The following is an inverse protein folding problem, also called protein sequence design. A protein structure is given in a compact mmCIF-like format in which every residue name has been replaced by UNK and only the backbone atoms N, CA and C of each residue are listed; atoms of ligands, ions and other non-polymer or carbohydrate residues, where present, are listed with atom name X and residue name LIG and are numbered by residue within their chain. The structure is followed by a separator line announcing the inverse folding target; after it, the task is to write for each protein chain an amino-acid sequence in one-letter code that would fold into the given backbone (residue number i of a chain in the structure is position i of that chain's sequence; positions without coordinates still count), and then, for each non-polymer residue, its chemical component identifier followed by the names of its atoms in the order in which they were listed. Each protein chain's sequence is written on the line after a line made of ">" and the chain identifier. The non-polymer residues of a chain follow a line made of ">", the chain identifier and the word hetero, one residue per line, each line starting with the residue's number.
data_IF_326102385297
#
_entry.id   IF_326102385297
#
_cell.length_a   1.000
_cell.length_b   1.000
_cell.length_c   1.000
_cell.angle_alpha   90.00
_cell.angle_beta   90.00
_cell.angle_gamma   90.00
#
_symmetry.space_group_name_H-M   'P 1'
#
loop_
_entity.id
_entity.type
_entity.pdbx_description
1 polymer ?
#
# COMPACT_ATOMS: atom_id res chain seq x y z
N UNK A 1 48.75 58.78 15.55
CA UNK A 1 48.33 60.19 16.19
C UNK A 1 47.40 60.20 17.43
N UNK A 2 48.71 59.99 18.34
CA UNK A 2 49.00 60.36 19.75
C UNK A 2 48.14 59.34 20.72
N UNK A 3 48.94 59.07 21.36
CA UNK A 3 49.59 59.07 22.96
C UNK A 3 48.43 59.27 24.22
N UNK A 4 48.36 58.16 24.59
CA UNK A 4 49.59 58.26 26.50
C UNK A 4 48.29 58.40 27.70
N UNK A 5 48.81 57.49 28.48
CA UNK A 5 49.55 57.09 29.47
C UNK A 5 48.92 56.37 30.54
N UNK A 6 49.12 55.89 31.12
CA UNK A 6 50.28 55.57 32.73
C UNK A 6 49.54 55.96 33.59
N UNK A 7 49.17 55.24 35.02
CA UNK A 7 50.35 54.61 35.77
C UNK A 7 49.47 53.90 36.81
N UNK A 8 50.70 52.80 37.41
CA UNK A 8 50.78 51.93 38.72
C UNK A 8 50.03 53.29 39.92
N UNK A 9 49.89 52.28 40.78
CA UNK A 9 50.13 52.31 41.98
C UNK A 9 49.80 50.83 43.12
N UNK A 10 51.24 50.74 43.51
CA UNK A 10 51.43 49.45 44.09
C UNK A 10 50.82 49.90 45.60
N UNK A 11 49.85 48.68 46.77
CA UNK A 11 50.03 49.02 47.89
C UNK A 11 49.74 47.12 48.64
N UNK A 12 50.76 47.06 49.11
CA UNK A 12 50.92 45.97 50.18
C UNK A 12 50.64 45.77 51.36
N UNK A 13 49.76 44.56 51.93
CA UNK A 13 49.74 44.94 53.38
C UNK A 13 48.88 43.34 53.45
N UNK A 14 49.44 42.12 53.96
CA UNK A 14 50.04 41.48 55.11
C UNK A 14 49.12 40.84 55.26
N UNK A 15 48.45 39.82 55.88
CA UNK A 15 48.30 38.46 57.09
C UNK A 15 47.08 38.37 57.01
N UNK A 16 46.47 37.33 57.39
CA UNK A 16 45.52 36.65 57.81
C UNK A 16 45.54 35.12 57.93
N UNK A 17 45.92 34.47 58.17
CA UNK A 17 45.77 32.70 58.23
C UNK A 17 44.25 32.38 59.17
N UNK A 18 43.46 32.21 58.19
CA UNK A 18 42.24 31.39 58.71
C UNK A 18 42.21 30.45 57.74
N UNK A 19 42.82 29.07 58.70
CA UNK A 19 42.31 27.65 57.77
C UNK A 19 40.64 27.30 58.42
N UNK A 20 39.86 27.21 57.84
CA UNK A 20 38.63 26.65 57.47
C UNK A 20 38.72 25.09 56.91
N UNK A 21 38.07 24.30 57.38
CA UNK A 21 38.16 22.66 56.66
C UNK A 21 37.55 22.75 55.36
N UNK A 22 38.23 21.94 54.44
CA UNK A 22 37.63 21.94 52.97
C UNK A 22 36.68 20.81 53.51
N UNK A 23 35.22 20.82 53.59
CA UNK A 23 34.13 19.87 52.82
C UNK A 23 34.35 19.53 51.48
N UNK A 24 34.81 18.76 51.38
CA UNK A 24 34.58 17.96 49.93
C UNK A 24 33.02 17.68 49.55
N UNK A 25 32.69 18.33 48.54
CA UNK A 25 31.74 18.01 48.71
C UNK A 25 31.86 16.83 47.06
N UNK A 26 31.88 15.31 47.60
CA UNK A 26 31.98 14.84 46.44
C UNK A 26 30.44 14.72 45.63
N UNK A 27 30.56 15.67 44.52
CA UNK A 27 29.47 15.48 43.40
C UNK A 27 29.47 13.90 43.03
N UNK A 28 28.39 13.29 43.45
CA UNK A 28 27.81 11.93 42.91
C UNK A 28 27.05 12.47 41.43
N UNK A 29 28.35 12.64 40.27
CA UNK A 29 27.56 13.01 39.37
C UNK A 29 26.38 11.23 39.04
N UNK A 30 25.50 11.99 39.08
CA UNK A 30 24.42 10.79 38.52
C UNK A 30 24.36 10.62 37.24
N UNK A 31 24.72 9.47 36.77
CA UNK A 31 25.10 9.19 34.98
C UNK A 31 23.66 8.75 35.08
N UNK A 32 22.94 9.60 34.37
CA UNK A 32 22.30 9.54 33.43
C UNK A 32 21.94 8.42 32.63
N UNK A 33 20.86 7.55 32.80
CA UNK A 33 20.58 6.30 32.09
C UNK A 33 20.55 6.66 30.39
N UNK A 34 21.76 6.07 29.92
CA UNK A 34 21.53 5.93 28.33
C UNK A 34 20.04 6.10 28.15
N UNK A 35 20.11 7.46 27.09
CA UNK A 35 18.14 7.50 26.95
C UNK A 35 17.94 5.98 25.65
N UNK A 36 16.92 5.50 25.85
CA UNK A 36 16.36 4.22 25.65
C UNK A 36 16.13 4.63 23.81
N UNK A 37 17.14 4.26 23.28
CA UNK A 37 17.52 4.14 21.44
C UNK A 37 15.74 3.73 21.43
N UNK A 38 15.57 4.92 20.73
CA UNK A 38 14.08 4.88 19.71
C UNK A 38 13.66 3.53 19.20
N UNK A 39 12.91 2.50 19.08
CA UNK A 39 13.24 1.22 17.53
C UNK A 39 13.49 1.88 16.28
N UNK A 40 14.30 1.61 15.54
CA UNK A 40 14.40 2.32 14.41
C UNK A 40 13.22 1.82 13.49
N UNK A 41 12.81 2.69 12.60
CA UNK A 41 11.52 2.41 12.29
C UNK A 41 11.76 2.17 10.95
N UNK A 42 10.72 0.69 11.23
CA UNK A 42 11.23 -0.73 9.90
C UNK A 42 10.93 0.51 8.36
N UNK A 43 11.87 -0.35 8.15
CA UNK A 43 11.57 0.97 6.53
C UNK A 43 10.50 0.64 5.40
N UNK A 44 10.14 1.46 5.03
CA UNK A 44 8.70 1.16 3.99
C UNK A 44 8.82 -0.20 2.90
N UNK A 45 7.98 -0.98 3.64
CA UNK A 45 8.13 -1.98 2.16
C UNK A 45 7.45 -1.45 1.10
N UNK A 46 7.96 -2.42 0.32
CA UNK A 46 8.23 -1.83 -1.12
C UNK A 46 6.99 -2.17 -1.92
N UNK A 47 6.38 -1.59 -3.01
CA UNK A 47 4.92 -2.23 -3.53
C UNK A 47 4.98 -3.55 -3.95
N UNK A 48 5.92 -4.37 -4.64
CA UNK A 48 5.94 -5.45 -4.13
C UNK A 48 5.93 -6.16 -3.49
N UNK A 49 6.38 -5.45 -2.03
CA UNK A 49 6.09 -6.53 -0.61
C UNK A 49 4.97 -6.44 -0.53
N UNK A 50 4.37 -4.74 -0.27
CA UNK A 50 3.06 -4.30 0.42
C UNK A 50 1.40 -4.91 -0.43
N UNK A 51 2.21 -5.51 -1.77
CA UNK A 51 0.58 -5.99 -2.64
C UNK A 51 0.98 -7.63 -2.31
N UNK A 52 1.59 -8.19 -1.70
CA UNK A 52 1.69 -9.97 -1.69
C UNK A 52 0.92 -9.79 -0.41
N UNK A 53 -0.26 -11.01 -0.91
CA UNK A 53 -1.03 -11.57 -0.21
C UNK A 53 -2.38 -11.91 -1.03
N UNK A 54 -3.56 -11.81 0.08
CA UNK A 54 -5.02 -11.70 -0.38
C UNK A 54 -5.83 -10.70 -0.22
N UNK A 55 -6.75 -10.02 -1.33
CA UNK A 55 -6.99 -8.81 -1.38
C UNK A 55 -8.61 -8.86 -1.44
N UNK A 56 -9.60 -8.81 -0.70
CA UNK A 56 -11.13 -8.63 -1.19
C UNK A 56 -11.36 -7.27 -1.87
N UNK A 57 -12.67 -7.78 -2.92
CA UNK A 57 -13.33 -6.49 -3.16
C UNK A 57 -13.67 -5.63 -3.05
N UNK A 58 -13.87 -4.16 -2.94
CA UNK A 58 -14.94 -3.12 -2.49
C UNK A 58 -15.45 -2.77 -3.57
N UNK A 59 -15.19 -2.40 -4.81
CA UNK A 59 -15.51 -2.00 -5.95
C UNK A 59 -14.77 -2.55 -6.57
N UNK A 60 -15.88 -2.52 -7.71
CA UNK A 60 -15.24 -3.32 -9.64
C UNK A 60 -16.37 -1.49 -10.70
N UNK A 61 -15.93 -0.45 -10.42
CA UNK A 61 -16.95 0.68 -11.68
C UNK A 61 -16.03 0.98 -12.64
N UNK A 62 -17.28 0.92 -13.80
CA UNK A 62 -16.54 1.73 -14.87
C UNK A 62 -16.41 3.31 -14.62
N UNK A 63 -15.52 3.78 -15.13
CA UNK A 63 -15.58 5.32 -14.88
C UNK A 63 -16.22 5.75 -16.60
N UNK A 64 -17.30 6.72 -16.16
CA UNK A 64 -17.74 7.28 -17.30
C UNK A 64 -17.23 8.56 -17.87
N UNK A 65 -17.29 9.47 -18.89
CA UNK A 65 -16.29 10.66 -19.50
C UNK A 65 -16.39 11.76 -18.50
N UNK A 66 -17.98 11.48 -17.81
CA UNK A 66 -18.06 12.47 -17.23
C UNK A 66 -17.50 12.29 -15.34
N UNK A 67 -16.64 11.16 -15.23
CA UNK A 67 -16.24 11.38 -13.77
C UNK A 67 -17.68 10.53 -13.11
N UNK A 68 -18.46 10.22 -13.36
CA UNK A 68 -19.44 9.30 -12.97
C UNK A 68 -18.98 7.60 -13.18
N UNK A 69 -19.03 7.19 -11.99
CA UNK A 69 -18.93 5.74 -11.43
C UNK A 69 -20.45 5.06 -11.86
N UNK A 70 -20.36 3.67 -12.65
CA UNK A 70 -21.04 2.44 -12.50
C UNK A 70 -20.86 1.47 -12.15
N UNK A 71 -21.54 0.63 -11.27
CA UNK A 71 -20.84 -0.96 -10.87
C UNK A 71 -21.04 -1.80 -11.75
N UNK A 72 -19.84 -2.35 -12.43
CA UNK A 72 -20.06 -3.38 -13.57
C UNK A 72 -20.35 -4.44 -13.51
N UNK A 73 -20.34 -4.84 -11.83
CA UNK A 73 -20.84 -6.05 -11.19
C UNK A 73 -21.76 -6.12 -10.23
N UNK A 74 -22.73 -4.86 -10.49
CA UNK A 74 -23.68 -4.48 -9.69
C UNK A 74 -23.75 -4.22 -8.07
N UNK A 75 -24.64 -3.71 -7.27
CA UNK A 75 -24.18 -3.80 -5.78
C UNK A 75 -23.47 -4.54 -5.68
N UNK A 76 -22.79 -4.55 -4.58
CA UNK A 76 -21.97 -5.70 -3.51
C UNK A 76 -21.30 -6.66 -4.56
N UNK A 77 -20.31 -6.50 -5.15
CA UNK A 77 -19.89 -7.45 -6.10
C UNK A 77 -19.05 -7.87 -5.21
N UNK A 78 -18.38 -9.65 -5.30
CA UNK A 78 -17.85 -10.17 -4.92
C UNK A 78 -16.54 -10.42 -5.38
N UNK A 79 -15.49 -10.73 -5.14
CA UNK A 79 -13.89 -10.84 -5.24
C UNK A 79 -12.79 -10.82 -4.61
N UNK A 80 -12.21 -11.90 -5.26
CA UNK A 80 -10.80 -12.40 -4.30
C UNK A 80 -9.78 -12.07 -5.61
N UNK A 81 -8.74 -11.08 -5.09
CA UNK A 81 -7.47 -10.72 -5.99
C UNK A 81 -6.03 -11.43 -4.76
N UNK A 82 -5.28 -12.27 -5.13
CA UNK A 82 -4.01 -13.18 -4.70
C UNK A 82 -2.80 -12.65 -5.34
N UNK A 83 -1.85 -12.78 -4.73
CA UNK A 83 -0.70 -11.98 -5.43
C UNK A 83 0.75 -12.87 -4.08
N UNK A 84 0.96 -14.06 -4.98
CA UNK A 84 2.19 -14.33 -4.90
C UNK A 84 4.00 -13.70 -4.47
N UNK A 85 4.12 -14.09 -3.87
CA UNK A 85 5.92 -13.63 -3.49
C UNK A 85 6.25 -14.01 -4.62
N UNK A 86 6.10 -15.00 -5.53
CA UNK A 86 6.97 -16.10 -6.24
C UNK A 86 6.27 -15.15 -7.74
N UNK A 87 5.58 -14.19 -8.11
CA UNK A 87 4.92 -12.90 -9.08
C UNK A 87 3.77 -13.80 -9.76
N UNK A 88 3.66 -14.73 -8.99
CA UNK A 88 2.16 -15.45 -9.63
C UNK A 88 0.65 -14.57 -8.86
N UNK A 89 -0.20 -14.41 -9.55
CA UNK A 89 -1.53 -13.52 -9.30
C UNK A 89 -3.14 -14.83 -9.72
N UNK A 90 -4.04 -14.35 -9.25
CA UNK A 90 -4.73 -14.96 -9.32
C UNK A 90 -6.41 -13.52 -9.01
N UNK A 91 -7.31 -12.97 -10.19
CA UNK A 91 -8.07 -12.07 -9.93
C UNK A 91 -9.52 -12.77 -10.04
N UNK A 92 -10.73 -12.84 -9.30
CA UNK A 92 -11.77 -13.48 -9.51
C UNK A 92 -12.77 -12.09 -8.98
N UNK A 93 -13.80 -12.14 -9.73
CA UNK A 93 -15.08 -10.98 -9.44
C UNK A 93 -16.01 -11.62 -10.11
N UNK A 94 -17.15 -11.63 -9.23
CA UNK A 94 -18.42 -12.15 -9.76
C UNK A 94 -19.51 -11.32 -9.23
N UNK A 95 -20.78 -10.85 -9.91
CA UNK A 95 -22.23 -10.12 -9.53
C UNK A 95 -22.40 -11.52 -8.65
N UNK A 96 -22.83 -10.38 -7.83
CA UNK A 96 -23.61 -11.41 -6.23
C UNK A 96 -25.32 -11.52 -7.06
N UNK A 97 -25.68 -12.48 -6.52
CA UNK A 97 -27.20 -12.62 -6.76
C UNK A 97 -27.29 -13.47 -8.06
N UNK A 98 -26.37 -13.86 -8.67
CA UNK A 98 -26.47 -14.80 -10.07
C UNK A 98 -27.60 -15.46 -9.79
N UNK A 99 -28.35 -15.76 -11.26
CA UNK A 99 -29.52 -17.55 -11.25
C UNK A 99 -28.90 -18.56 -10.63
N UNK A 100 -29.27 -19.34 -9.90
CA UNK A 100 -28.53 -20.53 -10.22
C UNK A 100 -29.07 -21.63 -11.52
N UNK A 101 -28.32 -22.38 -11.64
CA UNK A 101 -28.56 -23.23 -12.76
C UNK A 101 -29.87 -23.96 -12.52
N UNK A 102 -31.11 -24.05 -12.88
CA UNK A 102 -32.09 -24.59 -12.32
C UNK A 102 -31.78 -26.65 -12.91
N UNK A 103 -31.21 -26.75 -13.91
CA UNK A 103 -30.59 -28.29 -13.24
C UNK A 103 -29.67 -28.46 -12.34
N UNK A 104 -29.23 -27.85 -11.54
CA UNK A 104 -27.63 -27.59 -10.88
C UNK A 104 -26.74 -28.48 -11.88
N UNK A 105 -26.54 -28.39 -12.60
CA UNK A 105 -25.42 -28.95 -13.74
C UNK A 105 -25.40 -28.23 -14.85
N UNK A 106 -24.11 -27.34 -14.58
CA UNK A 106 -23.65 -26.41 -15.94
C UNK A 106 -23.33 -26.99 -17.12
N UNK A 107 -23.29 -28.20 -17.26
CA UNK A 107 -23.56 -28.67 -18.84
C UNK A 107 -24.70 -28.59 -19.78
N UNK A 108 -25.88 -28.52 -18.68
CA UNK A 108 -27.32 -28.21 -19.71
C UNK A 108 -27.76 -27.27 -18.85
N UNK A 109 -26.62 -26.58 -18.51
CA UNK A 109 -28.01 -24.67 -18.28
C UNK A 109 -28.53 -24.36 -19.59
N UNK A 110 -29.81 -23.52 -19.25
CA UNK A 110 -30.32 -23.12 -20.82
C UNK A 110 -29.18 -21.37 -20.70
N UNK A 111 -29.90 -21.23 -22.07
CA UNK A 111 -29.16 -19.63 -22.42
C UNK A 111 -28.75 -18.76 -21.80
N UNK A 112 -29.94 -18.30 -21.32
CA UNK A 112 -29.98 -17.67 -20.14
C UNK A 112 -29.02 -17.38 -19.15
N UNK A 113 -29.18 -18.88 -18.52
CA UNK A 113 -28.28 -19.06 -16.74
C UNK A 113 -26.99 -18.92 -17.58
N UNK A 114 -26.07 -19.44 -18.61
CA UNK A 114 -24.91 -19.74 -19.17
C UNK A 114 -24.51 -17.67 -19.67
N UNK A 115 -25.89 -17.44 -20.10
CA UNK A 115 -24.91 -15.64 -20.68
C UNK A 115 -24.79 -14.87 -19.42
N UNK A 116 -25.95 -15.15 -18.05
CA UNK A 116 -25.56 -15.00 -16.53
C UNK A 116 -24.60 -14.96 -16.09
N UNK A 117 -24.06 -16.27 -16.53
CA UNK A 117 -22.77 -16.93 -15.54
C UNK A 117 -21.80 -16.20 -15.69
N UNK A 118 -21.43 -15.86 -17.70
CA UNK A 118 -20.24 -15.32 -18.19
C UNK A 118 -20.28 -14.17 -18.35
N UNK A 119 -21.43 -13.27 -18.17
CA UNK A 119 -21.50 -11.86 -17.91
C UNK A 119 -21.76 -11.59 -16.45
N UNK A 120 -21.55 -12.16 -15.96
CA UNK A 120 -21.61 -12.07 -14.42
C UNK A 120 -20.47 -12.97 -13.06
N UNK A 121 -19.51 -13.05 -14.76
CA UNK A 121 -17.88 -13.35 -13.78
C UNK A 121 -16.38 -13.05 -14.36
N UNK A 122 -15.80 -12.72 -14.54
CA UNK A 122 -14.67 -12.27 -14.76
C UNK A 122 -13.43 -13.22 -13.78
N UNK A 123 -12.32 -13.94 -13.74
CA UNK A 123 -11.56 -14.60 -13.55
C UNK A 123 -10.28 -14.75 -14.64
N UNK A 124 -9.02 -14.40 -13.60
CA UNK A 124 -7.77 -14.94 -14.56
C UNK A 124 -6.84 -15.28 -13.95
N UNK A 125 -6.03 -15.63 -13.93
CA UNK A 125 -4.52 -15.66 -13.92
C UNK A 125 -3.61 -15.51 -14.64
N UNK A 126 -2.54 -15.88 -13.78
CA UNK A 126 -0.95 -15.71 -14.44
C UNK A 126 0.08 -15.10 -13.87
N UNK A 127 1.53 -14.05 -14.36
CA UNK A 127 2.13 -13.84 -13.54
C UNK A 127 1.79 -12.15 -13.69
N UNK A 128 2.79 -11.04 -12.78
CA UNK A 128 2.38 -10.12 -12.09
C UNK A 128 3.60 -9.51 -11.99
N UNK A 129 4.12 -8.23 -12.34
CA UNK A 129 5.47 -7.27 -11.99
C UNK A 129 4.68 -6.43 -11.48
N UNK A 130 5.58 -5.58 -10.63
CA UNK A 130 5.52 -4.34 -10.14
C UNK A 130 6.12 -3.34 -10.71
N UNK A 131 6.03 -1.79 -10.94
CA UNK A 131 6.88 -0.98 -11.58
C UNK A 131 7.02 0.09 -10.45
N UNK A 132 8.19 0.01 -9.76
CA UNK A 132 8.10 0.83 -8.45
C UNK A 132 7.78 2.66 -8.80
N UNK A 133 8.60 3.00 -9.74
CA UNK A 133 8.81 4.36 -10.92
C UNK A 133 7.76 4.93 -11.31
N UNK A 134 6.68 4.04 -11.69
CA UNK A 134 5.27 4.71 -12.74
C UNK A 134 4.21 3.88 -11.59
N UNK A 135 4.66 3.79 -10.76
CA UNK A 135 3.32 2.85 -9.62
C UNK A 135 2.22 1.74 -10.16
N UNK A 136 2.63 0.84 -11.02
CA UNK A 136 1.72 0.18 -12.07
C UNK A 136 2.05 -1.23 -12.05
N UNK A 137 0.92 -1.89 -12.32
CA UNK A 137 1.14 -3.40 -11.98
C UNK A 137 1.30 -3.57 -13.10
N UNK A 138 2.15 -4.99 -13.81
CA UNK A 138 1.86 -5.46 -14.94
C UNK A 138 1.19 -6.86 -14.97
N UNK A 139 0.67 -7.44 -15.71
CA UNK A 139 -0.26 -8.64 -15.43
C UNK A 139 0.25 -9.46 -16.66
N UNK A 140 0.55 -10.75 -17.11
CA UNK A 140 0.61 -10.98 -17.74
C UNK A 140 -0.37 -12.30 -18.05
N UNK A 141 -1.71 -12.14 -19.11
CA UNK A 141 -2.44 -13.56 -18.41
C UNK A 141 -2.12 -14.59 -18.85
N UNK A 142 -2.61 -15.54 -18.43
CA UNK A 142 -2.23 -17.07 -18.79
C UNK A 142 -2.99 -17.86 -19.07
N UNK A 143 -4.56 -17.44 -18.36
CA UNK A 143 -6.03 -17.95 -18.43
C UNK A 143 -6.78 -17.07 -18.06
N UNK A 144 -7.93 -17.11 -18.94
CA UNK A 144 -9.15 -16.01 -18.49
C UNK A 144 -10.57 -16.81 -18.74
N UNK A 145 -11.41 -16.49 -17.81
CA UNK A 145 -13.08 -16.88 -18.43
C UNK A 145 -13.22 -15.72 -19.65
N UNK A 146 -12.70 -14.89 -19.90
CA UNK A 146 -13.13 -14.42 -21.04
C UNK A 146 -11.31 -14.70 -22.69
N UNK A 147 -11.63 -15.64 -23.10
CA UNK A 147 -10.60 -16.33 -23.91
C UNK A 147 -9.59 -15.05 -24.64
N UNK A 148 -10.49 -14.07 -24.88
CA UNK A 148 -9.45 -12.93 -25.33
C UNK A 148 -8.29 -12.23 -24.94
N UNK A 149 -8.48 -12.41 -23.66
CA UNK A 149 -7.43 -11.73 -22.94
C UNK A 149 -5.99 -12.87 -22.59
N UNK A 150 -6.13 -14.14 -22.71
CA UNK A 150 -5.16 -15.03 -22.91
C UNK A 150 -4.02 -14.79 -23.39
N UNK A 151 -2.90 -14.82 -23.15
CA UNK A 151 -1.57 -13.93 -23.89
C UNK A 151 -1.52 -12.78 -23.60
N UNK A 152 -2.30 -12.15 -23.06
CA UNK A 152 -2.46 -10.20 -23.02
C UNK A 152 -1.47 -9.79 -21.82
N UNK A 153 -0.57 -8.51 -22.37
CA UNK A 153 -0.23 -7.94 -21.08
C UNK A 153 -0.95 -6.68 -20.67
N UNK A 154 -1.58 -6.64 -19.52
CA UNK A 154 -2.28 -5.79 -18.99
C UNK A 154 -1.90 -4.63 -17.77
N UNK A 155 -1.55 -3.20 -18.71
CA UNK A 155 -1.17 -2.22 -17.50
C UNK A 155 -2.20 -2.25 -16.62
N UNK A 156 -1.66 -1.83 -15.05
CA UNK A 156 -2.82 -1.51 -14.30
C UNK A 156 -2.10 -0.30 -13.57
N UNK A 157 -2.15 0.92 -13.66
CA UNK A 157 -2.00 1.99 -12.85
C UNK A 157 -2.31 1.83 -11.17
N UNK A 158 -1.24 1.97 -10.57
CA UNK A 158 -2.14 1.78 -9.00
C UNK A 158 -2.44 3.81 -8.56
N UNK A 159 -3.53 3.97 -7.68
CA UNK A 159 -3.76 4.96 -7.42
C UNK A 159 -3.60 4.92 -5.76
N UNK A 160 -3.62 3.74 -5.48
CA UNK A 160 -3.84 4.29 -3.47
C UNK A 160 -3.50 2.57 -3.62
N UNK A 161 -2.20 2.71 -2.65
CA UNK A 161 -2.03 1.39 -2.05
C UNK A 161 -0.95 1.69 -0.46
N UNK A 162 -1.94 0.89 0.63
CA UNK A 162 -1.69 1.10 2.21
C UNK A 162 -1.17 -0.01 2.55
N UNK A 163 -0.39 -0.78 2.55
CA UNK A 163 0.29 -2.01 2.94
C UNK A 163 0.03 -2.53 4.02
N UNK A 164 -1.18 -3.68 3.71
CA UNK A 164 -1.71 -4.46 5.03
C UNK A 164 -3.37 -4.09 4.77
N UNK A 165 -3.40 -3.01 4.02
CA UNK A 165 -5.18 -2.18 4.07
C UNK A 165 -5.75 -2.26 2.57
N UNK A 166 -5.60 -1.22 1.77
CA UNK A 166 -6.02 -0.97 0.59
C UNK A 166 -5.49 -0.73 -0.79
N UNK A 167 -6.14 -1.38 -1.55
CA UNK A 167 -5.16 -1.52 -3.01
C UNK A 167 -5.97 -1.39 -3.79
N UNK A 168 -5.79 -0.12 -4.66
CA UNK A 168 -6.69 0.71 -5.71
C UNK A 168 -5.99 0.85 -6.86
N UNK A 169 -6.14 0.35 -8.36
CA UNK A 169 -6.09 0.04 -9.11
C UNK A 169 -6.83 0.98 -10.48
N UNK A 170 -6.68 1.78 -11.73
CA UNK A 170 -7.51 1.84 -12.81
C UNK A 170 -7.13 0.87 -14.05
N UNK A 171 -8.02 0.00 -14.59
CA UNK A 171 -7.94 -0.57 -16.13
C UNK A 171 -8.08 0.05 -16.52
N UNK A 172 -6.99 0.60 -17.90
CA UNK A 172 -7.57 1.71 -19.24
C UNK A 172 -8.11 0.56 -20.06
N UNK A 173 -8.00 -0.91 -20.18
CA UNK A 173 -8.73 -1.63 -20.80
C UNK A 173 -9.63 -2.77 -20.47
N UNK A 174 -10.47 -2.18 -19.88
CA UNK A 174 -11.56 -2.99 -19.07
C UNK A 174 -12.35 -3.59 -20.75
N UNK A 175 -12.54 -5.23 -20.52
CA UNK A 175 -12.89 -6.26 -21.59
C UNK A 175 -14.64 -5.75 -22.03
N UNK A 176 -15.36 -4.89 -20.46
CA UNK A 176 -16.95 -4.95 -20.98
C UNK A 176 -16.88 -3.65 -21.49
N UNK A 177 -15.76 -2.50 -22.66
CA UNK A 177 -16.27 -2.23 -23.50
C UNK A 177 -16.14 -0.39 -22.95
N UNK A 178 -16.19 -0.47 -21.32
CA UNK A 178 -16.05 0.88 -20.76
C UNK A 178 -14.49 1.77 -21.08
N UNK A 179 -14.37 2.84 -20.86
CA UNK A 179 -13.02 3.63 -21.42
C UNK A 179 -11.90 3.01 -20.24
N UNK A 180 -12.70 2.88 -18.94
CA UNK A 180 -11.77 3.22 -17.54
C UNK A 180 -12.33 2.22 -16.92
N UNK A 181 -11.98 1.45 -16.21
CA UNK A 181 -12.81 0.89 -14.39
C UNK A 181 -11.48 1.20 -13.43
N UNK A 182 -12.40 1.50 -12.60
CA UNK A 182 -11.82 1.58 -10.92
C UNK A 182 -11.82 0.77 -10.30
N UNK A 183 -10.81 0.46 -9.93
CA UNK A 183 -11.09 -1.21 -8.38
C UNK A 183 -9.97 -1.31 -7.43
N UNK A 184 -11.26 -1.45 -6.53
CA UNK A 184 -10.10 -1.22 -5.16
C UNK A 184 -10.99 -2.29 -4.26
N UNK A 185 -9.56 -2.61 -3.57
CA UNK A 185 -9.83 -4.02 -2.85
C UNK A 185 -9.29 -3.42 -1.07
N UNK A 186 -9.78 -4.34 -0.49
CA UNK A 186 -9.53 -4.22 1.09
C UNK A 186 -8.56 -5.59 1.47
N UNK A 187 -7.40 -5.48 2.17
CA UNK A 187 -6.61 -6.74 2.60
C UNK A 187 -7.49 -7.79 3.40
N UNK A 188 -7.36 -8.76 3.01
CA UNK A 188 -7.67 -10.07 4.18
C UNK A 188 -6.69 -10.35 5.41
N UNK A 189 -7.58 -10.24 6.40
CA UNK A 189 -6.43 -10.52 7.88
C UNK A 189 -6.56 -11.82 8.08
#
# INVERSE_FOLDING_TARGET
>A
MNRRNRFAVVALAAFGLLMLPVCSHSQNAQQRPPAAEKPAATPPKSMKEAIVGSWSLLIDDAVKPDGSHTPNFGPNPIGLAMFGADGHFSVTIVRAGRPKFASNNRATGTADENKAAVQGTVAHFGTYSVNEADKSLTFRIEGSSFPNQEGAQQKRPITSLTAGDELTWNNPMPAGGARQTLTAWKWVK
#
